data_IF_935847681290
#
_entry.id   IF_935847681290
#
_cell.length_a   1.000
_cell.length_b   1.000
_cell.length_c   1.000
_cell.angle_alpha   90.00
_cell.angle_beta   90.00
_cell.angle_gamma   90.00
#
_symmetry.space_group_name_H-M   'P 1'
#
loop_
_entity.id
_entity.type
_entity.pdbx_description
1 polymer ?
#
# COMPACT_ATOMS: atom_id res chain seq x y z
N UNK A 1 -37.09 -24.87 1.01
CA UNK A 1 -36.23 -23.51 1.08
C UNK A 1 -35.02 -24.16 0.97
N UNK A 2 -34.25 -24.42 -0.47
CA UNK A 2 -33.21 -24.88 -0.23
C UNK A 2 -32.14 -23.48 -0.80
N UNK A 3 -31.58 -23.44 0.26
CA UNK A 3 -30.30 -22.45 0.06
C UNK A 3 -28.94 -22.71 -0.83
N UNK A 4 -29.06 -22.29 -1.76
CA UNK A 4 -27.81 -22.13 -3.16
C UNK A 4 -26.53 -22.63 -2.12
N UNK A 5 -25.77 -23.28 -2.60
CA UNK A 5 -24.32 -23.80 -2.44
C UNK A 5 -23.65 -22.65 -2.22
N UNK A 6 -22.52 -22.63 -1.76
CA UNK A 6 -21.30 -21.21 -1.51
C UNK A 6 -20.89 -21.05 -3.22
N UNK A 7 -20.52 -22.26 -3.75
CA UNK A 7 -20.07 -22.21 -5.24
C UNK A 7 -20.88 -21.62 -6.32
N UNK A 8 -22.23 -21.40 -6.20
CA UNK A 8 -23.17 -20.52 -6.75
C UNK A 8 -23.22 -19.20 -6.99
N UNK A 9 -22.70 -18.84 -5.52
CA UNK A 9 -22.82 -17.51 -5.44
C UNK A 9 -21.63 -16.62 -6.33
N UNK A 10 -20.75 -17.15 -6.51
CA UNK A 10 -19.18 -16.50 -7.35
C UNK A 10 -19.39 -17.11 -8.92
N UNK A 11 -20.72 -17.44 -9.41
CA UNK A 11 -20.66 -17.41 -11.02
C UNK A 11 -20.74 -16.37 -12.03
N UNK A 12 -21.86 -15.47 -11.04
CA UNK A 12 -22.32 -13.79 -12.08
C UNK A 12 -21.07 -12.94 -11.64
N UNK A 13 -20.24 -13.04 -11.10
CA UNK A 13 -19.42 -11.52 -11.10
C UNK A 13 -18.88 -11.41 -11.93
N UNK A 14 -18.96 -9.88 -12.70
CA UNK A 14 -17.94 -9.62 -13.73
C UNK A 14 -16.48 -10.02 -13.61
N UNK A 15 -16.02 -10.59 -14.43
CA UNK A 15 -14.44 -10.85 -14.48
C UNK A 15 -14.12 -9.29 -14.55
N UNK A 16 -12.91 -9.00 -13.69
CA UNK A 16 -12.10 -7.73 -13.81
C UNK A 16 -11.66 -7.69 -14.91
N UNK A 17 -12.47 -6.37 -15.44
CA UNK A 17 -12.16 -6.13 -16.81
C UNK A 17 -10.35 -5.55 -16.69
N UNK A 18 -9.78 -6.01 -17.72
CA UNK A 18 -8.15 -5.92 -17.15
C UNK A 18 -8.00 -4.66 -17.39
N UNK A 19 -7.77 -3.62 -16.66
CA UNK A 19 -7.46 -2.43 -16.13
C UNK A 19 -6.48 -2.12 -17.29
N UNK A 20 -6.47 -1.38 -18.42
CA UNK A 20 -5.21 -0.77 -19.00
C UNK A 20 -4.68 0.13 -18.38
N UNK A 21 -3.39 -0.64 -17.74
CA UNK A 21 -2.40 0.56 -17.14
C UNK A 21 -1.81 1.46 -17.81
N UNK A 22 -2.27 3.16 -17.29
CA UNK A 22 -1.62 3.64 -18.20
C UNK A 22 -0.49 3.84 -18.11
N UNK A 23 0.47 3.87 -19.31
CA UNK A 23 1.89 3.75 -18.66
C UNK A 23 2.40 5.52 -18.56
N UNK A 24 3.57 5.67 -18.08
CA UNK A 24 3.71 7.11 -17.79
C UNK A 24 5.45 6.73 -18.60
N UNK A 25 5.88 8.23 -18.59
CA UNK A 25 7.15 8.39 -19.24
C UNK A 25 8.04 9.42 -18.56
N UNK A 26 8.79 8.07 -18.22
CA UNK A 26 9.41 9.21 -17.13
C UNK A 26 11.13 8.80 -17.65
N UNK A 27 12.00 9.79 -17.04
CA UNK A 27 13.11 10.34 -18.15
C UNK A 27 13.24 9.38 -19.66
N UNK A 28 12.40 9.51 -20.23
CA UNK A 28 12.47 9.07 -21.93
C UNK A 28 12.01 7.48 -21.84
N UNK A 29 11.60 6.82 -20.76
CA UNK A 29 11.54 5.39 -21.02
C UNK A 29 9.71 5.47 -20.56
N UNK A 30 8.73 4.36 -20.88
CA UNK A 30 7.74 3.98 -20.67
C UNK A 30 7.63 2.69 -19.66
N UNK A 31 6.30 3.60 -18.40
CA UNK A 31 6.64 2.37 -17.32
C UNK A 31 5.40 2.49 -16.74
N UNK A 32 4.92 1.99 -16.14
CA UNK A 32 3.63 1.92 -15.35
C UNK A 32 3.48 2.71 -13.94
N UNK A 33 2.77 3.63 -13.32
CA UNK A 33 2.67 4.34 -11.75
C UNK A 33 3.28 3.29 -10.89
N UNK A 34 3.68 2.05 -11.15
CA UNK A 34 3.57 1.00 -9.69
C UNK A 34 5.03 0.91 -10.10
N UNK A 35 5.87 0.90 -11.32
CA UNK A 35 7.04 0.56 -11.80
C UNK A 35 7.64 1.78 -11.46
N UNK A 36 7.14 3.12 -11.51
CA UNK A 36 7.62 4.55 -11.30
C UNK A 36 7.51 4.80 -9.81
N UNK A 37 6.90 4.27 -8.75
CA UNK A 37 7.35 4.41 -7.59
C UNK A 37 8.25 3.45 -6.65
N UNK A 38 8.49 2.76 -7.42
CA UNK A 38 9.60 1.28 -6.75
C UNK A 38 11.14 2.11 -7.30
N UNK A 39 11.18 2.71 -8.49
CA UNK A 39 12.05 3.40 -8.88
C UNK A 39 12.42 4.37 -7.83
N UNK A 40 11.17 5.29 -7.98
CA UNK A 40 11.84 6.38 -6.99
C UNK A 40 11.86 5.83 -5.60
N UNK A 41 11.74 4.92 -4.79
CA UNK A 41 12.36 4.26 -3.56
C UNK A 41 13.32 4.12 -3.92
N UNK A 42 14.18 3.26 -4.66
CA UNK A 42 15.33 2.91 -5.51
C UNK A 42 16.16 4.03 -5.13
N UNK A 43 15.62 5.14 -6.19
CA UNK A 43 16.53 6.64 -6.24
C UNK A 43 16.83 7.39 -4.89
N UNK A 44 15.93 7.27 -4.17
CA UNK A 44 15.94 8.02 -2.64
C UNK A 44 16.77 7.10 -1.84
N UNK A 45 17.12 5.73 -2.40
CA UNK A 45 18.26 5.19 -1.45
C UNK A 45 17.76 4.16 -0.52
N UNK A 46 16.40 3.82 -0.77
CA UNK A 46 15.64 3.19 1.03
C UNK A 46 16.26 1.85 0.55
N UNK A 47 16.30 1.25 1.95
CA UNK A 47 17.04 0.18 2.14
C UNK A 47 16.26 -0.94 2.16
N UNK A 48 14.98 -0.71 3.42
CA UNK A 48 13.95 -1.60 3.88
C UNK A 48 12.62 -0.96 3.65
N UNK A 49 11.24 -1.90 3.40
CA UNK A 49 10.52 -1.56 2.94
C UNK A 49 9.57 -2.72 3.68
N UNK A 50 9.08 -2.26 4.42
CA UNK A 50 7.66 -3.49 5.61
C UNK A 50 6.30 -3.29 5.07
N UNK A 51 5.88 -4.73 4.69
CA UNK A 51 3.96 -4.63 4.67
C UNK A 51 3.67 -5.36 4.37
N UNK A 52 2.46 -5.60 4.10
CA UNK A 52 1.34 -6.85 3.61
C UNK A 52 1.10 -6.39 2.18
N UNK A 53 0.93 -7.18 1.69
CA UNK A 53 0.05 -6.79 0.29
C UNK A 53 -1.20 -7.50 0.08
N UNK A 54 -1.82 -6.80 -0.53
CA UNK A 54 -3.28 -6.48 -0.70
C UNK A 54 -3.97 -6.49 -2.15
N UNK A 55 -5.44 -6.71 -2.87
CA UNK A 55 -5.58 -6.28 -4.37
C UNK A 55 -5.19 -4.96 -4.37
N UNK A 56 -5.97 -3.80 -3.65
CA UNK A 56 -5.54 -2.52 -4.31
C UNK A 56 -3.89 -2.30 -4.78
N UNK A 57 -3.08 -2.64 -4.10
CA UNK A 57 -1.92 -2.29 -4.02
C UNK A 57 -0.88 -3.46 -4.87
N UNK A 58 -1.37 -4.26 -5.44
CA UNK A 58 -1.10 -5.66 -5.53
C UNK A 58 -0.06 -5.10 -7.01
N UNK A 59 -0.14 -3.90 -7.53
CA UNK A 59 0.63 -3.58 -9.31
C UNK A 59 1.90 -3.34 -8.36
N UNK A 60 1.89 -2.30 -7.54
CA UNK A 60 3.16 -2.16 -6.78
C UNK A 60 4.00 -3.15 -6.29
N UNK A 61 3.26 -4.22 -5.44
CA UNK A 61 4.42 -5.34 -5.05
C UNK A 61 4.63 -6.50 -6.54
N UNK A 62 3.67 -6.38 -7.54
CA UNK A 62 4.63 -6.93 -8.75
C UNK A 62 5.74 -6.22 -9.52
N UNK A 63 5.64 -4.84 -9.32
CA UNK A 63 6.60 -4.23 -9.57
C UNK A 63 7.99 -4.42 -8.49
N UNK A 64 7.93 -5.21 -7.68
CA UNK A 64 9.11 -5.55 -6.88
C UNK A 64 9.92 -6.56 -7.00
N UNK A 65 10.46 -6.70 -7.68
CA UNK A 65 11.26 -8.06 -8.40
C UNK A 65 12.71 -7.89 -7.37
N UNK A 66 13.22 -9.74 -7.89
CA UNK A 66 14.39 -9.97 -6.67
C UNK A 66 15.65 -9.03 -6.93
N UNK A 67 15.69 -8.10 -8.51
CA UNK A 67 16.88 -7.02 -8.62
C UNK A 67 16.43 -5.36 -7.74
N UNK A 68 15.55 -5.70 -7.33
CA UNK A 68 14.98 -4.42 -6.78
C UNK A 68 16.08 -3.76 -5.50
N UNK A 69 16.05 -2.87 -5.42
CA UNK A 69 17.82 -2.59 -4.62
C UNK A 69 17.08 -2.28 -3.17
N UNK A 70 15.96 -2.34 -2.39
CA UNK A 70 16.00 -2.53 -1.32
C UNK A 70 14.92 -3.87 -0.77
N UNK A 71 15.22 -4.45 0.63
CA UNK A 71 14.16 -5.41 0.63
C UNK A 71 13.04 -5.30 1.13
N UNK A 72 12.37 -5.81 0.60
CA UNK A 72 11.00 -5.96 1.08
C UNK A 72 11.13 -6.99 2.45
N UNK A 73 10.10 -6.47 3.85
CA UNK A 73 9.80 -7.53 4.27
C UNK A 73 8.52 -7.12 4.75
N UNK A 74 8.32 -8.81 3.92
CA UNK A 74 7.24 -9.35 4.66
C UNK A 74 6.42 -9.51 5.93
N UNK A 75 5.15 -8.29 6.50
CA UNK A 75 4.77 -8.85 7.72
C UNK A 75 3.39 -9.61 7.81
N UNK A 76 3.13 -9.79 9.15
CA UNK A 76 1.94 -10.56 9.51
C UNK A 76 0.77 -9.74 9.48
N UNK A 77 0.77 -8.58 10.16
CA UNK A 77 0.04 -7.54 10.52
C UNK A 77 0.53 -6.17 9.63
N UNK A 78 -0.38 -5.34 8.71
CA UNK A 78 -0.03 -4.03 8.69
C UNK A 78 0.61 -2.71 10.24
N UNK A 79 0.16 -3.18 10.91
CA UNK A 79 0.44 -2.58 12.45
C UNK A 79 1.53 -2.90 12.94
N UNK A 80 2.15 -3.79 12.20
CA UNK A 80 3.34 -4.46 13.04
C UNK A 80 4.79 -4.01 12.07
N UNK A 81 3.90 -3.72 10.61
CA UNK A 81 4.87 -3.36 9.76
C UNK A 81 5.19 -1.80 9.88
N UNK A 82 4.02 -0.97 10.43
CA UNK A 82 4.61 0.33 10.75
C UNK A 82 5.14 0.50 11.89
N UNK A 83 4.93 0.03 13.12
CA UNK A 83 6.38 -0.41 13.77
C UNK A 83 7.48 -0.57 13.86
N UNK A 84 7.76 -1.73 12.98
CA UNK A 84 8.86 -2.24 12.50
C UNK A 84 9.77 -0.85 11.47
N UNK A 85 8.76 -0.12 11.09
CA UNK A 85 9.53 1.10 10.46
C UNK A 85 9.94 2.40 11.28
N UNK A 86 8.98 2.53 12.59
CA UNK A 86 9.29 3.20 13.63
C UNK A 86 10.92 2.62 13.89
N UNK A 87 10.68 1.68 14.79
CA UNK A 87 12.23 0.92 15.31
C UNK A 87 13.54 1.22 14.17
N UNK A 88 12.92 0.40 12.56
CA UNK A 88 14.12 0.98 11.50
C UNK A 88 14.54 2.26 11.42
N UNK A 89 14.08 3.16 11.52
CA UNK A 89 13.92 4.89 11.44
C UNK A 89 14.56 5.04 12.97
N UNK A 90 14.55 4.71 14.05
CA UNK A 90 15.33 5.14 15.24
C UNK A 90 16.65 4.40 15.37
N UNK A 91 16.78 3.30 14.82
CA UNK A 91 17.65 2.84 15.15
C UNK A 91 18.57 3.01 14.01
N UNK A 92 18.18 3.25 12.66
CA UNK A 92 19.33 3.70 11.37
C UNK A 92 19.69 5.08 11.47
N UNK A 93 18.43 5.94 11.69
CA UNK A 93 18.46 7.73 11.47
C UNK A 93 17.69 7.45 9.95
N UNK A 94 17.24 6.40 9.09
CA UNK A 94 16.59 6.44 8.03
C UNK A 94 14.85 6.67 8.08
N UNK A 95 14.78 6.97 7.36
CA UNK A 95 13.49 7.01 7.13
C UNK A 95 12.88 5.69 6.67
N UNK A 96 11.65 5.54 7.94
CA UNK A 96 11.00 4.01 7.99
C UNK A 96 10.00 4.10 6.54
N UNK A 97 9.87 2.87 6.19
CA UNK A 97 8.81 3.08 4.28
C UNK A 97 8.29 1.96 4.85
N UNK A 98 6.49 2.12 4.56
CA UNK A 98 5.56 1.05 5.01
C UNK A 98 4.63 0.76 3.59
N UNK A 99 4.27 0.08 2.94
CA UNK A 99 3.62 -0.54 1.84
C UNK A 99 2.46 -1.38 2.31
N UNK A 100 1.18 -0.79 2.45
CA UNK A 100 -0.25 -1.70 2.71
C UNK A 100 -1.21 -1.59 1.59
N UNK A 101 -1.95 -1.97 1.63
CA UNK A 101 -3.16 -2.08 1.01
C UNK A 101 -4.75 -0.77 1.63
N UNK A 102 -5.44 -0.87 0.65
CA UNK A 102 -6.67 0.03 1.31
C UNK A 102 -7.52 -0.25 1.95
N UNK A 103 -8.56 0.20 2.47
CA UNK A 103 -9.30 0.14 3.61
C UNK A 103 -8.88 -0.31 5.05
N UNK A 104 -9.02 -1.59 4.88
CA UNK A 104 -8.50 -2.39 6.14
C UNK A 104 -6.80 -2.24 6.63
N UNK A 105 -5.88 -2.59 5.65
CA UNK A 105 -4.71 -2.09 5.31
C UNK A 105 -4.24 -0.93 6.04
N UNK A 106 -4.67 0.25 5.03
CA UNK A 106 -4.94 1.22 5.81
C UNK A 106 -4.98 1.91 6.83
N UNK A 107 -6.11 1.43 7.40
CA UNK A 107 -6.97 1.60 9.14
C UNK A 107 -5.52 1.03 9.47
N UNK A 108 -5.22 0.04 9.31
CA UNK A 108 -3.85 -0.64 10.37
C UNK A 108 -3.04 0.08 10.74
N UNK A 109 -2.72 1.25 10.02
CA UNK A 109 -1.54 2.17 10.33
C UNK A 109 -2.13 2.93 10.64
N UNK A 110 -3.10 3.19 11.29
CA UNK A 110 -3.51 4.62 12.10
C UNK A 110 -2.69 4.52 13.29
N UNK A 111 -2.23 3.50 14.45
CA UNK A 111 -1.46 3.41 15.21
C UNK A 111 -0.34 4.12 15.40
N UNK A 112 0.22 3.23 14.33
CA UNK A 112 2.06 3.45 13.86
C UNK A 112 1.76 4.68 13.91
N UNK A 113 1.50 5.15 13.03
CA UNK A 113 1.26 6.92 11.87
C UNK A 113 1.40 7.62 13.43
N UNK A 114 0.51 7.77 14.31
CA UNK A 114 0.20 8.33 15.15
C UNK A 114 1.32 8.41 16.05
N UNK A 115 1.38 7.33 16.75
CA UNK A 115 2.89 7.05 17.43
C UNK A 115 4.09 7.81 16.95
N UNK A 116 4.12 7.19 15.98
CA UNK A 116 5.39 8.38 15.07
C UNK A 116 5.29 10.32 14.73
N UNK A 117 4.08 10.36 14.66
CA UNK A 117 3.84 11.93 15.07
C UNK A 117 4.29 12.55 16.00
N UNK A 118 3.66 11.55 17.28
CA UNK A 118 3.94 12.18 18.51
C UNK A 118 5.28 11.60 18.79
N UNK A 119 6.21 11.09 18.60
CA UNK A 119 7.65 10.91 18.64
C UNK A 119 8.42 11.67 17.79
N UNK A 120 7.87 12.31 17.18
CA UNK A 120 8.82 12.72 15.41
C UNK A 120 9.74 11.78 14.61
N UNK A 121 9.16 10.49 14.46
CA UNK A 121 9.35 9.42 13.85
C UNK A 121 9.22 9.78 12.11
N UNK A 122 10.62 10.13 11.57
CA UNK A 122 10.07 10.02 9.80
C UNK A 122 10.15 8.86 9.28
N UNK A 123 8.82 8.48 8.93
CA UNK A 123 7.84 7.82 8.14
C UNK A 123 7.46 8.16 6.60
N UNK A 124 7.08 7.13 5.79
CA UNK A 124 6.76 7.12 4.73
C UNK A 124 5.41 6.15 4.54
N UNK A 125 4.29 6.07 4.64
CA UNK A 125 3.59 5.10 4.47
C UNK A 125 2.57 5.22 2.58
N UNK A 126 2.57 4.32 2.36
CA UNK A 126 2.52 4.11 1.49
C UNK A 126 0.85 3.11 1.17
N UNK A 127 -0.65 3.25 0.87
CA UNK A 127 -1.41 2.75 1.12
C UNK A 127 -2.03 2.74 -0.52
N UNK A 128 -2.70 1.57 -0.86
CA UNK A 128 -3.41 1.15 -1.73
C UNK A 128 -4.80 1.81 -1.59
N UNK A 129 -5.50 2.36 -3.00
CA UNK A 129 -6.68 2.65 -3.04
C UNK A 129 -7.66 1.92 -4.30
N UNK A 130 -9.02 2.32 -3.89
CA UNK A 130 -9.98 1.42 -4.64
C UNK A 130 -9.59 2.65 -6.03
N UNK A 131 -10.48 1.89 -7.59
CA UNK A 131 -10.79 2.78 -7.91
C UNK A 131 -11.07 3.34 -8.31
N UNK A 132 -10.17 5.01 -8.87
CA UNK A 132 -10.94 6.09 -8.81
C UNK A 132 -12.98 6.34 -9.08
N UNK A 133 -13.25 5.33 -9.99
CA UNK A 133 -14.91 5.46 -10.30
C UNK A 133 -15.56 5.14 -9.31
N UNK A 134 -15.16 4.48 -8.10
CA UNK A 134 -15.88 4.01 -7.05
C UNK A 134 -15.59 4.53 -5.60
N UNK A 135 -14.40 5.48 -5.38
CA UNK A 135 -14.22 6.26 -4.49
C UNK A 135 -15.33 7.31 -3.91
N UNK A 136 -15.54 6.87 -2.57
CA UNK A 136 -17.01 7.76 -2.42
C UNK A 136 -18.35 6.97 -2.31
N UNK A 137 -18.41 5.36 -3.09
CA UNK A 137 -19.21 4.65 -2.77
C UNK A 137 -19.59 3.34 -1.75
N UNK A 138 -18.50 3.63 -0.83
CA UNK A 138 -18.58 2.74 -0.12
C UNK A 138 -18.35 1.58 -0.71
N UNK A 139 -17.53 0.97 -1.51
CA UNK A 139 -16.78 0.42 -2.57
C UNK A 139 -15.90 -0.94 -1.56
N UNK A 140 -15.85 -2.26 -1.68
CA UNK A 140 -15.19 -2.92 -1.01
C UNK A 140 -13.63 -2.91 -0.53
N UNK A 141 -13.50 -3.18 0.54
CA UNK A 141 -12.33 -2.03 1.24
C UNK A 141 -11.88 -0.59 0.93
N UNK A 142 -12.85 -0.16 0.81
CA UNK A 142 -12.81 1.47 0.73
C UNK A 142 -12.58 2.51 1.92
N UNK A 143 -11.93 3.10 2.54
CA UNK A 143 -11.69 4.22 3.55
C UNK A 143 -11.49 5.40 3.27
N UNK A 144 -11.82 6.57 4.34
CA UNK A 144 -11.70 7.67 3.65
C UNK A 144 -9.96 8.06 5.10
N UNK A 145 -9.23 7.27 3.94
CA UNK A 145 -7.50 7.02 4.75
C UNK A 145 -7.44 8.53 4.93
N UNK A 146 -7.38 9.59 4.17
CA UNK A 146 -7.43 11.07 4.25
C UNK A 146 -7.65 11.62 4.91
N UNK A 147 -9.05 11.75 5.54
CA UNK A 147 -9.81 12.23 6.27
C UNK A 147 -9.41 11.64 7.90
N UNK A 148 -9.00 10.26 7.84
CA UNK A 148 -8.76 9.84 9.01
C UNK A 148 -7.18 9.85 9.56
N UNK A 149 -6.73 10.37 8.46
CA UNK A 149 -5.28 10.93 8.88
C UNK A 149 -4.97 12.21 9.34
N UNK A 150 -5.37 13.00 8.82
CA UNK A 150 -5.38 14.14 8.31
C UNK A 150 -5.24 15.12 10.01
N UNK A 151 -5.23 14.62 11.01
CA UNK A 151 -4.81 15.48 12.08
C UNK A 151 -3.86 14.58 12.84
N UNK A 152 -2.88 13.21 12.08
CA UNK A 152 -1.69 12.67 12.49
C UNK A 152 -0.48 12.96 11.75
N UNK A 153 -0.88 13.58 10.39
CA UNK A 153 0.03 13.46 9.21
C UNK A 153 0.83 14.78 9.20
N UNK A 154 1.62 15.26 8.19
CA UNK A 154 2.05 16.80 8.21
C UNK A 154 1.82 16.54 6.42
#
# INVERSE_FOLDING_TARGET
>A
MVLPTPLQAFSGMPKASATTEKQTIVDGEKMTGAEALVRSLEDLGVKDVFGVPGGAILPVYDSIKDDTKFRFVLMRHEQAAGHAAEGYALTTGQVGVCIVTSGPGATNMITPIADANMDSIPMVVITGQVTRGVIGTDSFQESDIVGITMPIVK
#
